data_IF_253639907778
#
_entry.id   IF_253639907778
#
_cell.length_a   1.000
_cell.length_b   1.000
_cell.length_c   1.000
_cell.angle_alpha   90.00
_cell.angle_beta   90.00
_cell.angle_gamma   90.00
#
_symmetry.space_group_name_H-M   'P 1'
#
loop_
_entity.id
_entity.type
_entity.pdbx_description
1 polymer ?
#
# COMPACT_ATOMS: atom_id res chain seq x y z
N UNK A 1 10.74 30.42 -17.72
CA UNK A 1 10.28 29.85 -16.01
C UNK A 1 9.33 28.96 -16.35
N UNK A 2 10.00 27.63 -16.22
CA UNK A 2 9.97 26.74 -15.22
C UNK A 2 8.82 26.87 -14.31
N UNK A 3 7.84 25.86 -14.61
CA UNK A 3 7.22 25.50 -13.66
C UNK A 3 8.21 23.55 -13.65
N UNK A 4 8.59 23.21 -13.15
CA UNK A 4 8.63 21.70 -12.38
C UNK A 4 7.82 21.16 -12.11
N UNK A 5 7.04 20.36 -12.92
CA UNK A 5 5.43 19.56 -13.05
C UNK A 5 6.23 18.30 -11.88
N UNK A 6 6.58 18.33 -10.32
CA UNK A 6 7.22 17.27 -9.86
C UNK A 6 6.86 16.28 -10.53
N UNK A 7 8.65 15.66 -10.38
CA UNK A 7 8.50 14.48 -11.90
C UNK A 7 6.91 13.78 -11.89
N UNK A 8 6.09 13.59 -12.65
CA UNK A 8 5.58 12.47 -12.99
C UNK A 8 4.20 12.05 -11.99
N UNK A 9 3.59 13.22 -10.84
CA UNK A 9 2.50 12.85 -10.21
C UNK A 9 1.92 13.89 -11.09
N UNK A 10 0.71 13.69 -11.64
CA UNK A 10 -0.45 14.47 -12.02
C UNK A 10 -1.61 14.74 -11.04
N UNK A 11 -1.48 16.25 -10.53
CA UNK A 11 -2.48 16.95 -9.24
C UNK A 11 -3.59 16.89 -9.59
N UNK A 12 -4.07 16.96 -11.22
CA UNK A 12 -5.56 17.28 -11.37
C UNK A 12 -6.02 15.60 -11.73
N UNK A 13 -4.98 14.50 -12.05
CA UNK A 13 -5.84 12.95 -12.28
C UNK A 13 -5.47 12.19 -10.41
N UNK A 14 -4.76 12.79 -9.56
CA UNK A 14 -4.32 12.65 -8.19
C UNK A 14 -2.88 10.82 -9.13
N UNK A 15 -3.01 10.99 -9.88
CA UNK A 15 -2.28 10.15 -10.37
C UNK A 15 -0.83 10.39 -11.37
N UNK A 16 0.36 9.06 -11.07
CA UNK A 16 1.55 8.56 -11.38
C UNK A 16 1.47 9.08 -12.68
N UNK A 17 2.24 10.12 -13.52
CA UNK A 17 2.10 9.46 -15.26
C UNK A 17 2.92 8.84 -15.15
N UNK A 18 2.66 7.67 -16.41
CA UNK A 18 3.52 6.72 -17.06
C UNK A 18 5.04 6.86 -16.99
N UNK A 19 5.21 7.81 -17.47
CA UNK A 19 6.59 8.29 -16.73
C UNK A 19 6.82 8.27 -15.29
N UNK A 20 6.13 8.87 -14.18
CA UNK A 20 6.26 8.14 -13.16
C UNK A 20 6.37 7.13 -12.52
N UNK A 21 5.22 6.40 -13.22
CA UNK A 21 5.46 5.11 -12.98
C UNK A 21 6.42 4.33 -13.30
N UNK A 22 7.60 4.70 -14.73
CA UNK A 22 8.09 3.90 -15.21
C UNK A 22 9.90 4.11 -13.88
N UNK A 23 9.69 5.40 -13.26
CA UNK A 23 10.35 5.40 -12.43
C UNK A 23 10.56 5.15 -10.97
N UNK A 24 8.91 4.87 -10.35
CA UNK A 24 9.04 3.98 -9.51
C UNK A 24 9.05 2.70 -9.76
N UNK A 25 9.05 1.81 -10.82
CA UNK A 25 9.60 0.29 -11.13
C UNK A 25 11.43 0.17 -10.77
N UNK A 26 11.76 1.54 -11.77
CA UNK A 26 13.44 1.26 -11.10
C UNK A 26 13.69 1.36 -9.77
N UNK A 27 13.06 2.20 -9.28
CA UNK A 27 13.16 2.31 -7.72
C UNK A 27 12.82 1.11 -7.08
N UNK A 28 11.44 0.60 -7.46
CA UNK A 28 11.44 -1.33 -6.96
C UNK A 28 12.70 -1.89 -6.95
N UNK A 29 13.14 -1.91 -8.22
CA UNK A 29 13.90 -2.95 -8.58
C UNK A 29 14.85 -2.89 -7.96
N UNK A 30 15.92 -1.73 -7.59
CA UNK A 30 16.79 -1.10 -7.39
C UNK A 30 16.78 -1.56 -5.84
N UNK A 31 15.63 -1.52 -5.09
CA UNK A 31 15.29 -1.70 -3.79
C UNK A 31 15.29 -3.58 -3.68
N UNK A 32 14.56 -4.06 -4.33
CA UNK A 32 14.41 -5.47 -4.49
C UNK A 32 15.74 -6.31 -4.12
N UNK A 33 16.82 -5.61 -5.64
CA UNK A 33 18.31 -5.76 -5.77
C UNK A 33 19.15 -5.66 -4.36
N UNK A 34 18.69 -4.61 -3.54
CA UNK A 34 19.39 -4.07 -2.32
C UNK A 34 18.87 -5.27 -0.91
N UNK A 35 17.28 -5.38 -1.18
CA UNK A 35 17.20 -6.64 -0.08
C UNK A 35 17.55 -7.54 -0.45
N UNK A 36 17.74 -8.32 -1.67
CA UNK A 36 18.36 -9.71 -1.81
C UNK A 36 20.23 -9.63 -1.58
N UNK A 37 21.08 -8.93 -1.15
CA UNK A 37 22.21 -8.37 -0.87
C UNK A 37 22.18 -8.82 1.13
N UNK A 38 21.05 -9.53 1.42
CA UNK A 38 20.37 -9.56 2.56
C UNK A 38 21.26 -8.28 3.49
N UNK A 39 20.74 -7.06 3.52
CA UNK A 39 21.29 -6.15 4.48
C UNK A 39 20.87 -6.12 6.04
N UNK A 40 21.63 -6.48 6.77
CA UNK A 40 21.21 -6.50 8.29
C UNK A 40 20.48 -5.77 8.69
N UNK A 41 20.36 -4.31 8.30
CA UNK A 41 19.64 -3.44 8.44
C UNK A 41 18.90 -2.71 7.43
N UNK A 42 17.69 -3.21 6.88
CA UNK A 42 17.52 -1.74 5.87
C UNK A 42 16.99 -0.69 6.26
N UNK A 43 17.35 0.79 5.31
CA UNK A 43 16.79 1.03 5.89
C UNK A 43 15.14 1.94 5.74
N UNK A 44 15.06 2.17 6.94
CA UNK A 44 13.40 2.41 7.17
C UNK A 44 12.82 3.35 6.23
N UNK A 45 13.81 4.87 6.48
CA UNK A 45 13.06 5.79 5.13
C UNK A 45 13.48 5.38 4.04
N UNK A 46 13.83 5.14 3.37
CA UNK A 46 13.79 4.35 1.79
C UNK A 46 12.85 3.30 1.69
N UNK A 47 12.84 2.30 2.86
CA UNK A 47 11.70 1.42 2.60
C UNK A 47 10.16 2.41 3.09
N UNK A 48 9.66 3.36 3.68
CA UNK A 48 8.34 4.29 3.91
C UNK A 48 8.34 4.78 2.61
N UNK A 49 9.23 5.26 1.48
CA UNK A 49 9.08 5.60 0.28
C UNK A 49 9.02 4.48 -0.29
N UNK A 50 9.24 3.31 -0.44
CA UNK A 50 8.82 2.33 -0.92
C UNK A 50 7.59 1.80 -0.65
N UNK A 51 6.60 1.66 0.54
CA UNK A 51 5.27 1.43 1.03
C UNK A 51 4.60 2.54 0.00
N UNK A 52 4.78 3.49 -0.07
CA UNK A 52 4.09 4.49 -1.25
C UNK A 52 4.04 4.12 -2.82
N UNK A 53 5.34 3.85 -2.97
CA UNK A 53 5.69 3.38 -4.78
C UNK A 53 4.91 1.97 -4.97
N UNK A 54 4.88 1.40 -4.01
CA UNK A 54 4.05 -0.07 -4.24
C UNK A 54 2.52 0.12 -4.07
N UNK A 55 2.03 1.42 -3.38
CA UNK A 55 0.85 1.73 -2.87
C UNK A 55 0.16 1.54 -4.41
N UNK A 56 -1.46 1.28 -3.74
CA UNK A 56 -2.46 1.78 -4.87
C UNK A 56 -2.14 2.79 -6.66
N UNK A 57 -1.87 3.70 -5.63
CA UNK A 57 -1.35 4.88 -6.82
C UNK A 57 -0.31 5.06 -7.48
N UNK A 58 0.99 4.60 -6.72
CA UNK A 58 2.05 3.83 -7.53
C UNK A 58 1.81 2.49 -8.85
N UNK A 59 2.47 1.44 -8.06
CA UNK A 59 2.83 0.07 -8.64
C UNK A 59 1.72 -0.87 -8.08
N UNK A 60 0.97 -0.29 -7.52
CA UNK A 60 -0.64 -1.01 -7.23
C UNK A 60 -0.05 -2.78 -6.64
N UNK A 61 1.37 -2.47 -6.09
CA UNK A 61 1.54 -4.09 -5.83
C UNK A 61 1.84 -4.05 -4.43
N UNK A 62 0.44 -4.06 -3.49
CA UNK A 62 0.08 -4.03 -2.10
C UNK A 62 0.80 -5.44 -1.46
N UNK A 63 1.46 -6.29 -1.68
CA UNK A 63 1.89 -7.37 -0.76
C UNK A 63 3.38 -6.48 -0.84
N UNK A 64 4.07 -6.12 -1.89
CA UNK A 64 5.23 -5.55 -1.68
C UNK A 64 5.29 -4.13 -0.59
N UNK A 65 4.10 -3.76 -0.98
CA UNK A 65 4.20 -2.33 0.31
C UNK A 65 3.80 -2.68 1.66
N UNK A 66 3.22 -4.07 1.99
CA UNK A 66 2.82 -4.52 3.20
C UNK A 66 4.49 -5.19 3.83
N UNK A 67 5.10 -5.59 2.70
CA UNK A 67 6.50 -5.78 3.46
C UNK A 67 7.55 -4.84 3.12
N UNK A 68 7.36 -3.57 2.99
CA UNK A 68 8.21 -2.45 2.78
C UNK A 68 7.67 -1.93 4.44
N UNK A 69 6.52 -2.00 4.70
CA UNK A 69 6.00 -1.39 6.21
C UNK A 69 6.56 -2.01 7.16
N UNK A 70 6.38 -3.17 7.14
CA UNK A 70 7.21 -4.46 7.91
C UNK A 70 8.79 -3.64 8.22
N UNK A 71 9.83 -3.85 7.17
CA UNK A 71 10.61 -2.85 7.19
C UNK A 71 10.57 -1.26 8.05
N UNK A 72 9.63 -0.42 7.77
CA UNK A 72 9.20 0.58 8.64
C UNK A 72 9.31 0.33 10.04
N UNK A 73 8.57 -0.67 9.88
CA UNK A 73 8.24 -1.15 12.07
C UNK A 73 9.68 -1.80 12.56
N UNK A 74 10.00 -2.16 12.10
CA UNK A 74 11.35 -3.03 12.38
C UNK A 74 12.26 -1.62 12.58
N UNK A 75 12.47 -0.85 11.92
CA UNK A 75 13.14 0.55 12.11
C UNK A 75 12.92 1.34 13.12
N UNK A 76 11.60 1.62 12.78
CA UNK A 76 11.16 2.52 13.56
C UNK A 76 10.28 2.45 15.00
N UNK A 77 9.90 1.10 15.36
CA UNK A 77 9.45 0.81 16.29
C UNK A 77 7.80 0.60 16.35
N UNK A 78 7.37 -0.50 16.99
CA UNK A 78 6.10 -0.95 16.68
C UNK A 78 4.88 0.50 17.10
N UNK A 79 4.19 0.59 16.77
CA UNK A 79 3.45 1.84 16.64
C UNK A 79 1.97 1.11 16.60
N UNK A 80 1.02 1.63 16.82
CA UNK A 80 -0.67 1.35 16.39
C UNK A 80 -1.28 1.27 15.11
N UNK A 81 -0.29 2.80 14.59
CA UNK A 81 -0.62 3.19 13.57
C UNK A 81 -0.28 2.74 12.35
N UNK A 82 1.57 2.30 12.62
CA UNK A 82 1.78 1.41 11.05
C UNK A 82 1.07 -0.17 11.82
N UNK A 83 0.72 -0.49 12.96
CA UNK A 83 0.15 -1.98 12.36
C UNK A 83 -1.36 -1.85 11.94
N UNK A 84 -1.63 -0.86 12.23
CA UNK A 84 -3.20 -0.11 11.29
C UNK A 84 -2.96 -0.19 10.19
N UNK A 85 -2.01 0.48 9.75
CA UNK A 85 -1.65 0.43 7.72
C UNK A 85 -1.20 -0.78 7.43
N UNK A 86 -0.70 -1.80 8.00
CA UNK A 86 -0.47 -3.44 7.90
C UNK A 86 -1.09 -3.95 7.36
N UNK A 87 -2.30 -3.68 8.47
CA UNK A 87 -3.70 -4.36 8.69
C UNK A 87 -3.98 -4.48 7.19
N UNK A 88 -4.38 -3.34 6.84
CA UNK A 88 -4.77 -2.45 5.51
C UNK A 88 -4.09 -3.02 4.20
N UNK A 89 -3.22 -3.28 4.54
CA UNK A 89 -1.65 -3.17 2.90
C UNK A 89 -2.01 -5.06 2.84
N UNK A 90 -2.08 -5.45 4.05
CA UNK A 90 -1.76 -6.86 4.13
C UNK A 90 -3.75 -7.31 3.60
N UNK A 91 -4.59 -7.20 3.87
CA UNK A 91 -5.95 -7.23 3.23
C UNK A 91 -6.21 -6.82 1.92
N UNK A 92 -5.53 -5.83 1.62
CA UNK A 92 -5.72 -5.42 0.24
C UNK A 92 -5.18 -6.11 -0.69
N UNK A 93 -3.78 -7.09 -0.07
CA UNK A 93 -2.63 -8.07 -1.35
C UNK A 93 -3.60 -9.44 -0.40
N UNK A 94 -4.78 -9.25 -0.60
CA UNK A 94 -5.79 -10.53 -0.31
C UNK A 94 -4.85 -11.55 1.07
N UNK A 95 -4.25 -11.20 1.83
CA UNK A 95 -3.55 -11.68 2.81
C UNK A 95 -4.24 -11.67 4.09
N UNK A 96 -5.39 -11.89 4.29
CA UNK A 96 -6.48 -11.97 5.65
C UNK A 96 -5.50 -12.07 7.06
N UNK A 97 -5.01 -13.33 6.90
CA UNK A 97 -4.65 -14.23 7.81
C UNK A 97 -3.08 -12.83 8.38
N UNK A 98 -2.44 -12.66 7.48
CA UNK A 98 -1.56 -11.82 8.36
C UNK A 98 -2.16 -10.13 8.38
N UNK A 99 -3.25 -9.84 7.75
CA UNK A 99 -3.85 -8.42 8.18
C UNK A 99 -4.66 -8.37 9.73
N UNK A 100 -5.32 -9.60 10.04
CA UNK A 100 -6.34 -10.02 11.14
C UNK A 100 -4.80 -9.96 12.83
N UNK A 101 -3.73 -10.84 11.87
CA UNK A 101 -2.50 -10.64 13.40
C UNK A 101 -2.06 -9.18 13.06
N UNK A 102 -2.05 -7.97 12.33
CA UNK A 102 -1.65 -6.58 12.22
C UNK A 102 -2.90 -6.13 13.03
N UNK A 103 -3.75 -6.17 12.90
CA UNK A 103 -4.96 -5.87 13.39
C UNK A 103 -5.24 -6.12 14.95
N UNK A 104 -4.79 -7.20 15.27
CA UNK A 104 -4.56 -7.28 16.95
C UNK A 104 -3.49 -6.93 17.12
N UNK A 105 -2.22 -6.86 16.94
CA UNK A 105 -0.89 -6.22 16.93
C UNK A 105 -1.02 -4.40 17.27
N UNK A 106 -2.10 -3.74 16.18
CA UNK A 106 -2.68 -2.22 16.24
C UNK A 106 -3.80 -1.99 18.08
N UNK A 107 -4.54 -3.12 17.57
CA UNK A 107 -5.27 -2.71 19.17
C UNK A 107 -4.45 -3.31 20.04
N UNK A 108 -3.63 -3.92 20.63
CA UNK A 108 -2.92 -4.16 21.51
C UNK A 108 -1.90 -2.98 22.37
N UNK A 109 -1.59 -1.97 21.56
CA UNK A 109 -0.86 -1.34 20.54
C UNK A 109 -1.68 -0.15 21.35
N UNK A 110 -2.94 0.09 21.04
CA UNK A 110 -3.89 0.89 21.62
C UNK A 110 -4.62 1.35 22.65
N UNK A 111 -4.65 2.31 23.39
CA UNK A 111 -5.28 2.50 24.37
C UNK A 111 -6.54 1.73 24.93
N UNK A 112 -7.68 1.13 25.65
CA UNK A 112 -8.64 0.47 25.78
C UNK A 112 -9.92 1.23 25.43
N UNK A 113 -9.81 2.45 25.94
CA UNK A 113 -10.95 3.54 25.28
C UNK A 113 -10.78 3.71 23.90
N UNK A 114 -9.97 3.68 22.99
CA UNK A 114 -9.80 3.39 21.68
C UNK A 114 -10.02 2.25 20.58
N UNK A 115 -9.44 1.05 22.01
CA UNK A 115 -9.90 -0.26 20.49
C UNK A 115 -11.30 -0.37 19.77
N UNK A 116 -12.17 0.20 20.43
CA UNK A 116 -13.69 -0.29 19.47
C UNK A 116 -13.32 0.88 17.87
N UNK A 117 -13.03 1.81 17.96
CA UNK A 117 -12.50 3.10 17.50
C UNK A 117 -11.85 2.64 16.81
N UNK A 118 -10.22 1.93 16.61
CA UNK A 118 -9.30 1.30 15.55
C UNK A 118 -9.52 0.44 14.84
N UNK A 119 -10.89 -0.69 15.68
CA UNK A 119 -11.51 -1.74 15.19
C UNK A 119 -12.52 -1.69 13.74
N UNK A 120 -13.47 -0.51 14.64
CA UNK A 120 -14.33 0.50 13.48
C UNK A 120 -13.65 0.65 12.12
N UNK A 121 -12.78 1.85 12.37
CA UNK A 121 -11.55 1.91 11.11
C UNK A 121 -11.58 1.54 10.10
N UNK A 122 -10.78 0.06 10.47
CA UNK A 122 -10.24 -0.90 9.93
C UNK A 122 -11.01 -1.89 9.42
N UNK A 123 -12.31 -2.03 9.71
CA UNK A 123 -13.72 -2.37 9.02
C UNK A 123 -14.02 -1.67 7.57
N UNK A 124 -14.48 -0.12 8.06
CA UNK A 124 -14.65 0.64 7.28
C UNK A 124 -13.83 0.69 6.14
N UNK A 125 -12.22 0.50 6.57
CA UNK A 125 -11.50 0.24 5.17
C UNK A 125 -11.39 -0.78 4.82
N UNK A 126 -11.51 -2.33 5.01
CA UNK A 126 -11.76 -3.27 4.70
C UNK A 126 -13.02 -3.33 3.56
N UNK A 127 -14.07 -2.93 4.05
CA UNK A 127 -15.56 -2.40 3.51
C UNK A 127 -15.23 -1.62 1.72
N UNK A 128 -14.80 -0.33 2.09
CA UNK A 128 -14.21 0.64 0.96
C UNK A 128 -13.54 -0.58 -0.34
N UNK A 129 -12.24 -1.59 0.55
CA UNK A 129 -11.80 -2.47 -0.37
C UNK A 129 -12.35 -3.14 -1.46
N UNK A 130 -13.12 -3.52 -0.47
CA UNK A 130 -14.34 -4.90 -1.28
C UNK A 130 -15.10 -4.02 -1.68
N UNK A 131 -15.63 -3.03 -1.77
CA UNK A 131 -16.38 -2.08 -2.64
C UNK A 131 -15.99 -1.81 -4.04
N UNK A 132 -14.66 -1.48 -3.58
CA UNK A 132 -13.65 -1.04 -4.69
C UNK A 132 -13.30 -1.83 -5.57
N UNK A 133 -12.81 -3.14 -5.35
CA UNK A 133 -12.84 -4.60 -6.00
C UNK A 133 -14.15 -4.75 -7.11
N UNK A 134 -15.17 -5.22 -6.15
CA UNK A 134 -16.66 -5.54 -6.52
C UNK A 134 -17.16 -4.19 -7.97
N UNK A 135 -16.63 -3.17 -7.85
CA UNK A 135 -16.89 -2.03 -8.77
C UNK A 135 -15.81 -2.34 -9.93
N UNK A 136 -14.51 -2.32 -9.96
CA UNK A 136 -13.73 -2.43 -10.95
C UNK A 136 -13.97 -3.62 -11.76
N UNK A 137 -13.80 -5.09 -10.82
CA UNK A 137 -14.68 -5.88 -11.83
C UNK A 137 -15.90 -5.98 -12.52
N UNK A 138 -17.21 -5.50 -12.17
CA UNK A 138 -17.91 -4.56 -13.00
C UNK A 138 -17.63 -4.12 -14.41
N UNK A 139 -16.90 -3.11 -14.25
CA UNK A 139 -16.90 -2.15 -15.31
C UNK A 139 -15.65 -2.87 -16.21
N UNK A 140 -15.13 -4.30 -15.91
CA UNK A 140 -14.02 -4.89 -16.46
C UNK A 140 -15.49 -6.33 -17.37
N UNK A 141 -16.66 -6.13 -16.64
CA UNK A 141 -17.62 -7.14 -17.36
C UNK A 141 -18.87 -6.39 -18.13
N UNK A 142 -18.66 -5.16 -18.22
CA UNK A 142 -19.29 -3.97 -19.35
C UNK A 142 -18.54 -3.06 -20.53
N UNK A 143 -17.26 -3.32 -20.21
CA UNK A 143 -16.33 -2.90 -21.33
C UNK A 143 -15.99 -3.64 -22.15
N UNK A 144 -16.85 -5.09 -22.67
CA UNK A 144 -16.80 -5.84 -23.64
C UNK A 144 -18.09 -5.69 -24.78
N UNK A 145 -17.80 -4.26 -25.63
CA UNK A 145 -19.06 -4.33 -26.75
C UNK A 145 -18.49 -5.48 -27.71
N UNK A 146 -19.83 -6.39 -27.69
CA UNK A 146 -19.40 -7.45 -29.15
C UNK A 146 -18.72 -7.34 -30.25
N UNK A 147 -17.27 -7.45 -30.70
CA UNK A 147 -17.01 -7.89 -32.30
C UNK A 147 -17.41 -9.57 -32.60
N UNK A 148 -19.17 -9.15 -33.14
CA UNK A 148 -19.57 -10.13 -33.35
C UNK A 148 -20.66 -9.87 -34.74
N UNK A 149 -20.42 -10.22 -35.74
CA UNK A 149 -20.97 -10.39 -36.90
C UNK A 149 -20.63 -9.42 -37.86
#
# INVERSE_FOLDING_TARGET
>A
MQQASIVGFDQTTQSFSAAGKAELAKAATSWERYLALDPKKPDSRVASLMVNAYGPSGLNEPAKSANALKVVIEGRGPSAALYSQLAVLAYLAGNKRESDIAEQRALDLTPASKRKLVKAQLATQRTQIDSAKQQAAQEKSQGAPGLGG
#
